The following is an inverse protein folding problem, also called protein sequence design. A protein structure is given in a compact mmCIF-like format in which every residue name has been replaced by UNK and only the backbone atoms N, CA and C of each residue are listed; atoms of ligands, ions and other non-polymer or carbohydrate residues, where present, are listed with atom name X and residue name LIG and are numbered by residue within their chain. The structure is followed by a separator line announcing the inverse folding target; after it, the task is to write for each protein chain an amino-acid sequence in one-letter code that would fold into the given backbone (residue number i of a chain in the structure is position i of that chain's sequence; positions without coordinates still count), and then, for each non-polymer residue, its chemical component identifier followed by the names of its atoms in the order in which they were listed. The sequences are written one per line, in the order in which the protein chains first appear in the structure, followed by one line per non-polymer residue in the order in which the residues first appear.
data_IF_069333748581
#
_entry.id   IF_069333748581
#
_cell.length_a   1.000
_cell.length_b   1.000
_cell.length_c   1.000
_cell.angle_alpha   90.00
_cell.angle_beta   90.00
_cell.angle_gamma   90.00
#
_symmetry.space_group_name_H-M   'P 1'
#
loop_
_entity.id
_entity.type
_entity.pdbx_description
1 polymer ?
#
# COMPACT_ATOMS: atom_id res chain seq x y z
N UNK A 1 -61.79 2.86 -18.73
CA UNK A 1 -60.47 3.60 -18.71
C UNK A 1 -59.62 2.43 -17.37
N UNK A 2 -59.21 1.27 -18.09
CA UNK A 2 -57.85 0.26 -17.42
C UNK A 2 -57.23 -0.02 -17.82
N UNK A 3 -56.76 0.29 -19.17
CA UNK A 3 -55.50 -0.01 -20.09
C UNK A 3 -54.21 1.58 -20.31
N UNK A 4 -54.60 2.27 -19.53
CA UNK A 4 -53.98 3.34 -19.68
C UNK A 4 -52.68 3.19 -18.25
N UNK A 5 -53.38 3.02 -16.63
CA UNK A 5 -52.99 2.79 -15.83
C UNK A 5 -51.79 1.74 -15.74
N UNK A 6 -51.62 0.92 -16.55
CA UNK A 6 -50.33 -0.26 -16.15
C UNK A 6 -49.11 -0.08 -17.27
N UNK A 7 -49.22 1.24 -18.16
CA UNK A 7 -48.13 1.41 -18.96
C UNK A 7 -47.26 2.36 -18.23
N UNK A 8 -47.71 3.14 -17.30
CA UNK A 8 -47.16 3.93 -16.50
C UNK A 8 -46.31 3.42 -15.27
N UNK A 9 -47.18 2.48 -14.38
CA UNK A 9 -46.26 1.72 -14.10
C UNK A 9 -45.00 0.72 -14.54
N UNK A 10 -44.86 0.36 -15.80
CA UNK A 10 -43.77 -0.16 -16.53
C UNK A 10 -42.63 0.76 -16.74
N UNK A 11 -43.05 1.75 -17.07
CA UNK A 11 -42.33 2.75 -17.44
C UNK A 11 -41.45 3.50 -16.46
N UNK A 12 -41.94 3.77 -15.23
CA UNK A 12 -41.05 3.62 -14.08
C UNK A 12 -40.46 2.76 -13.36
N UNK A 13 -40.26 1.73 -13.61
CA UNK A 13 -39.53 0.35 -13.16
C UNK A 13 -38.75 0.76 -14.14
N UNK A 14 -38.11 0.98 -15.05
CA UNK A 14 -37.04 0.83 -16.56
C UNK A 14 -36.04 2.30 -16.04
N UNK A 15 -35.85 2.30 -15.26
CA UNK A 15 -34.63 3.61 -14.90
C UNK A 15 -34.14 3.85 -13.57
N UNK A 16 -34.15 2.69 -12.94
CA UNK A 16 -33.47 1.81 -11.96
C UNK A 16 -33.02 1.02 -11.75
N UNK A 17 -32.06 0.53 -13.30
CA UNK A 17 -30.86 -0.45 -13.06
C UNK A 17 -30.25 0.04 -14.34
N UNK A 18 -29.90 1.31 -14.16
CA UNK A 18 -28.50 1.91 -14.76
C UNK A 18 -27.40 1.67 -13.81
N UNK A 19 -27.56 1.20 -12.50
CA UNK A 19 -26.00 0.65 -12.06
C UNK A 19 -25.58 -0.07 -12.78
N UNK A 20 -24.50 0.09 -14.01
CA UNK A 20 -23.58 -0.42 -14.55
C UNK A 20 -23.05 -1.51 -13.25
N UNK A 21 -23.38 -2.33 -13.24
CA UNK A 21 -22.25 -3.65 -12.57
C UNK A 21 -21.35 -3.14 -13.59
N UNK A 22 -20.19 -2.23 -13.40
CA UNK A 22 -18.81 -2.44 -13.89
C UNK A 22 -18.28 -3.28 -13.09
N UNK A 23 -18.22 -4.69 -13.43
CA UNK A 23 -17.28 -5.93 -12.74
C UNK A 23 -16.27 -5.28 -13.14
N UNK A 24 -15.17 -4.20 -12.21
CA UNK A 24 -13.86 -4.35 -11.80
C UNK A 24 -13.21 -5.27 -12.00
N UNK A 25 -12.48 -5.69 -13.40
CA UNK A 25 -11.30 -6.71 -12.93
C UNK A 25 -10.56 -6.35 -11.73
N UNK A 26 -10.57 -7.11 -11.08
CA UNK A 26 -9.07 -6.69 -9.74
C UNK A 26 -8.09 -6.65 -10.70
N UNK A 27 -8.30 -5.28 -11.36
CA UNK A 27 -6.49 -4.27 -11.66
C UNK A 27 -5.41 -4.83 -10.39
N UNK A 28 -5.17 -5.53 -9.97
CA UNK A 28 -3.55 -6.24 -8.60
C UNK A 28 -2.97 -4.56 -9.27
N UNK A 29 -2.49 -4.21 -8.28
CA UNK A 29 -1.22 -2.91 -8.24
C UNK A 29 -0.41 -3.81 -7.87
N UNK A 30 0.79 -3.30 -8.70
CA UNK A 30 2.30 -4.06 -8.65
C UNK A 30 2.55 -4.25 -7.05
N UNK A 31 2.67 -4.80 -6.16
CA UNK A 31 3.35 -4.54 -5.48
C UNK A 31 4.66 -5.22 -4.82
N UNK A 32 5.66 -4.58 -4.34
CA UNK A 32 7.36 -4.15 -4.23
C UNK A 32 7.70 -4.15 -3.10
N UNK A 33 8.54 -5.34 -3.10
CA UNK A 33 9.11 -5.24 -2.15
C UNK A 33 10.80 -5.50 -2.74
N UNK A 34 11.85 -5.60 -1.80
CA UNK A 34 13.20 -5.46 -2.77
C UNK A 34 14.42 -5.12 -1.34
N UNK A 35 15.53 -5.94 -1.40
CA UNK A 35 16.49 -5.92 -0.36
C UNK A 35 17.72 -5.72 -1.52
N UNK A 36 18.47 -5.82 -1.34
CA UNK A 36 19.89 -5.49 -2.35
C UNK A 36 20.34 -6.21 -3.41
N UNK A 37 20.20 -7.66 -3.16
CA UNK A 37 20.11 -8.57 -4.38
C UNK A 37 18.60 -8.76 -4.85
N UNK A 38 17.19 -8.88 -4.39
CA UNK A 38 16.28 -9.53 -4.70
C UNK A 38 14.74 -8.31 -4.84
N UNK A 39 14.48 -8.50 -6.10
CA UNK A 39 12.99 -7.57 -6.31
C UNK A 39 11.78 -8.86 -5.87
N UNK A 40 11.60 -8.38 -5.18
CA UNK A 40 9.92 -9.38 -5.52
C UNK A 40 8.70 -8.56 -5.45
N UNK A 41 7.61 -8.79 -6.78
CA UNK A 41 7.24 -8.07 -7.54
C UNK A 41 5.68 -9.20 -7.29
N UNK A 42 4.80 -8.74 -6.61
CA UNK A 42 3.34 -9.61 -6.72
C UNK A 42 2.53 -8.61 -8.11
N UNK A 43 2.19 -9.19 -8.64
CA UNK A 43 1.11 -8.78 -9.87
C UNK A 43 0.43 -9.98 -10.54
N UNK A 44 -1.02 -9.30 -10.67
CA UNK A 44 -1.98 -10.65 -10.44
C UNK A 44 -1.92 -11.99 -10.40
N UNK A 45 -1.84 -13.31 -10.82
CA UNK A 45 -1.56 -14.22 -10.77
C UNK A 45 -0.41 -14.26 -9.63
N UNK A 46 0.76 -14.34 -10.14
CA UNK A 46 2.25 -14.09 -9.86
C UNK A 46 2.91 -13.76 -8.95
N UNK A 47 3.82 -13.89 -8.23
CA UNK A 47 4.80 -13.28 -7.56
C UNK A 47 6.15 -13.61 -8.00
N UNK A 48 6.73 -12.79 -8.95
CA UNK A 48 8.23 -12.65 -9.16
C UNK A 48 9.26 -12.23 -8.41
N UNK A 49 10.67 -13.14 -8.05
CA UNK A 49 11.69 -12.79 -8.19
C UNK A 49 12.78 -12.68 -8.90
N UNK A 50 13.14 -11.38 -8.96
CA UNK A 50 14.20 -10.50 -9.80
C UNK A 50 15.41 -10.17 -9.45
N UNK A 51 16.49 -10.54 -10.22
CA UNK A 51 17.66 -10.16 -9.44
C UNK A 51 18.02 -8.94 -9.64
N UNK A 52 18.63 -7.81 -8.54
CA UNK A 52 18.64 -6.40 -8.49
C UNK A 52 19.79 -5.76 -9.29
N UNK A 53 20.88 -6.65 -9.44
CA UNK A 53 21.56 -6.69 -9.88
C UNK A 53 21.57 -6.42 -11.97
N UNK A 54 20.90 -6.77 -12.39
CA UNK A 54 20.65 -7.21 -13.74
C UNK A 54 19.27 -7.32 -14.76
N UNK A 55 18.18 -7.53 -13.47
CA UNK A 55 16.96 -7.85 -13.74
C UNK A 55 16.65 -9.28 -14.29
N UNK A 56 17.81 -9.92 -14.02
CA UNK A 56 16.95 -11.64 -14.56
C UNK A 56 16.02 -12.37 -13.55
N UNK A 57 15.34 -13.55 -14.09
CA UNK A 57 13.95 -13.50 -13.34
C UNK A 57 14.79 -15.01 -12.31
N UNK A 58 14.71 -14.93 -11.26
CA UNK A 58 15.80 -15.68 -10.25
C UNK A 58 14.66 -16.88 -9.99
N UNK A 59 12.74 -16.73 -9.85
CA UNK A 59 12.20 -17.83 -9.45
C UNK A 59 10.35 -16.87 -9.80
N UNK A 60 9.70 -17.94 -10.16
CA UNK A 60 7.85 -17.23 -10.06
C UNK A 60 7.40 -18.03 -9.41
N UNK A 61 6.11 -17.87 -8.27
CA UNK A 61 5.43 -18.62 -7.72
C UNK A 61 3.78 -18.20 -8.03
N UNK A 62 3.02 -19.28 -8.25
CA UNK A 62 3.21 -20.20 -8.51
C UNK A 62 3.94 -20.12 -10.30
N UNK A 63 3.90 -21.41 -10.29
CA UNK A 63 5.07 -21.90 -11.45
C UNK A 63 3.75 -21.96 -12.71
N UNK A 64 2.57 -22.45 -12.13
CA UNK A 64 1.34 -22.34 -13.39
C UNK A 64 0.49 -21.60 -12.88
N UNK A 65 0.09 -20.43 -13.39
CA UNK A 65 -1.02 -19.22 -13.24
C UNK A 65 -2.01 -20.23 -12.63
N UNK A 66 -2.56 -20.21 -10.99
CA UNK A 66 -4.39 -20.36 -11.01
C UNK A 66 -5.12 -19.10 -11.36
N UNK A 67 -6.28 -19.35 -11.95
CA UNK A 67 -7.61 -18.30 -12.26
C UNK A 67 -8.04 -18.00 -11.20
N UNK A 68 -7.91 -18.72 -10.10
CA UNK A 68 -8.58 -18.16 -8.65
C UNK A 68 -7.76 -17.62 -8.04
N UNK A 69 -6.31 -16.96 -8.16
CA UNK A 69 -5.17 -16.81 -7.05
C UNK A 69 -5.08 -14.99 -7.84
N UNK A 70 -5.13 -14.18 -7.14
CA UNK A 70 -4.51 -12.64 -7.48
C UNK A 70 -3.83 -12.31 -6.65
N UNK A 71 -2.98 -11.13 -6.53
CA UNK A 71 -2.10 -10.90 -5.55
C UNK A 71 -2.17 -9.61 -5.49
N UNK A 72 -2.40 -8.74 -4.18
CA UNK A 72 -2.54 -7.39 -4.29
C UNK A 72 -1.51 -6.86 -3.89
N UNK A 73 -1.64 -7.10 -1.82
CA UNK A 73 -0.70 -6.91 -1.21
C UNK A 73 0.39 -6.62 -1.57
N UNK A 74 1.83 -5.93 -1.09
CA UNK A 74 2.58 -5.80 -1.60
C UNK A 74 3.52 -7.44 -0.56
N UNK A 75 4.35 -8.04 -1.19
CA UNK A 75 5.36 -8.87 -0.40
C UNK A 75 5.76 -8.40 0.78
N UNK A 76 6.04 -8.95 1.62
CA UNK A 76 6.35 -8.46 3.03
C UNK A 76 7.47 -9.87 3.20
N UNK A 77 9.09 -9.15 3.48
CA UNK A 77 10.20 -9.84 3.61
C UNK A 77 10.69 -9.71 5.18
N UNK A 78 10.19 -11.11 5.87
CA UNK A 78 10.40 -10.94 7.41
C UNK A 78 12.09 -10.82 7.83
N UNK A 79 11.95 -10.37 8.76
CA UNK A 79 13.10 -10.55 9.51
C UNK A 79 13.78 -12.34 9.68
N UNK A 80 13.46 -13.09 9.79
CA UNK A 80 13.88 -13.99 9.50
C UNK A 80 14.11 -14.60 8.17
N UNK A 81 13.49 -14.31 7.00
CA UNK A 81 14.22 -14.20 5.86
C UNK A 81 12.87 -14.95 4.97
N UNK A 82 12.03 -14.86 5.12
CA UNK A 82 10.80 -15.02 4.53
C UNK A 82 10.18 -14.03 3.97
N UNK A 83 9.17 -14.81 2.81
CA UNK A 83 8.60 -13.85 2.08
C UNK A 83 7.15 -13.82 2.12
N UNK A 84 6.26 -13.32 2.77
CA UNK A 84 5.01 -13.07 3.29
C UNK A 84 3.97 -12.73 1.85
N UNK A 85 3.26 -12.95 1.58
CA UNK A 85 2.13 -12.90 0.35
C UNK A 85 1.05 -13.07 0.30
N UNK A 86 0.02 -11.76 0.75
CA UNK A 86 -1.49 -12.20 1.11
C UNK A 86 -2.07 -12.16 -0.57
N UNK A 87 -3.25 -13.16 -0.44
CA UNK A 87 -3.77 -13.19 -1.83
C UNK A 87 -5.51 -12.93 -1.32
N UNK A 88 -6.04 -12.54 -2.70
CA UNK A 88 -7.68 -12.43 -2.38
C UNK A 88 -8.72 -13.74 -3.00
N UNK A 89 -8.30 -15.19 -2.49
CA UNK A 89 -8.65 -15.99 -1.97
C UNK A 89 -8.83 -16.67 -0.73
N UNK A 90 -8.04 -15.13 0.11
CA UNK A 90 -8.47 -15.62 1.47
C UNK A 90 -7.03 -16.32 2.33
N UNK A 91 -5.67 -16.16 1.59
CA UNK A 91 -4.52 -16.89 1.79
C UNK A 91 -3.44 -16.02 2.10
N UNK A 92 -2.94 -15.92 3.09
CA UNK A 92 -1.70 -15.96 3.46
C UNK A 92 -0.72 -17.04 3.38
N UNK A 93 0.36 -16.52 2.84
CA UNK A 93 1.26 -17.49 2.31
C UNK A 93 3.01 -17.17 2.77
N UNK A 94 3.62 -18.12 3.06
CA UNK A 94 4.93 -17.70 3.63
C UNK A 94 6.09 -18.82 2.83
N UNK A 95 6.70 -17.61 1.58
CA UNK A 95 7.50 -18.59 0.99
C UNK A 95 9.16 -18.57 0.98
N UNK A 96 9.64 -19.72 0.50
CA UNK A 96 11.58 -19.52 0.68
C UNK A 96 11.67 -18.35 0.04
N UNK A 97 12.50 -17.13 -0.11
CA UNK A 97 13.24 -16.15 -0.63
C UNK A 97 13.86 -16.52 -1.96
N UNK A 98 14.62 -17.98 -1.61
CA UNK A 98 15.68 -18.13 -2.65
C UNK A 98 14.81 -18.57 -3.57
N UNK A 99 13.64 -19.44 -3.48
CA UNK A 99 13.24 -20.33 -4.69
C UNK A 99 12.21 -20.41 -4.36
N UNK A 100 11.25 -19.86 -4.27
CA UNK A 100 9.71 -19.69 -3.49
C UNK A 100 8.79 -20.89 -3.39
N UNK A 101 9.50 -21.60 -3.06
CA UNK A 101 8.80 -23.16 -2.21
C UNK A 101 7.50 -22.00 -1.05
N UNK A 102 6.52 -22.95 -0.85
CA UNK A 102 5.96 -22.39 0.25
C UNK A 102 6.57 -23.40 1.26
N UNK A 103 6.41 -22.74 2.29
CA UNK A 103 7.43 -22.90 3.76
C UNK A 103 5.86 -23.22 4.58
N UNK A 104 4.87 -22.21 4.73
CA UNK A 104 3.22 -22.56 5.30
C UNK A 104 2.44 -21.64 4.55
N UNK A 105 0.90 -22.34 4.97
CA UNK A 105 -0.08 -21.22 4.34
C UNK A 105 -1.18 -21.00 5.73
N UNK A 106 -1.93 -20.01 5.93
CA UNK A 106 -3.04 -19.94 6.61
C UNK A 106 -3.86 -19.22 5.81
N UNK A 107 -5.37 -19.96 6.08
CA UNK A 107 -6.60 -19.18 5.51
C UNK A 107 -7.82 -18.94 6.30
N UNK A 108 -7.63 -17.55 6.01
CA UNK A 108 -8.82 -16.81 7.14
C UNK A 108 -10.14 -16.78 6.32
N UNK A 109 -10.92 -15.64 7.12
CA UNK A 109 -12.48 -15.83 6.64
C UNK A 109 -12.51 -15.13 5.10
N UNK A 110 -11.73 -14.00 5.36
CA UNK A 110 -11.67 -13.30 3.93
C UNK A 110 -10.34 -12.50 3.36
N UNK A 111 -10.22 -11.91 2.27
CA UNK A 111 -9.37 -11.68 1.44
C UNK A 111 -8.30 -10.60 1.80
N UNK A 112 -6.77 -10.86 1.86
CA UNK A 112 -5.90 -9.88 1.88
C UNK A 112 -5.70 -9.17 1.18
N UNK A 113 -6.26 -7.49 1.31
CA UNK A 113 -5.61 -6.75 0.79
C UNK A 113 -5.06 -5.98 1.28
N UNK A 114 -4.37 -4.99 2.65
CA UNK A 114 -3.33 -4.69 3.14
C UNK A 114 -2.42 -5.84 3.46
N UNK A 115 -0.71 -5.18 3.79
CA UNK A 115 -0.09 -6.15 3.58
C UNK A 115 0.54 -6.41 5.11
N UNK A 116 0.60 -7.86 5.10
CA UNK A 116 1.46 -8.29 7.13
C UNK A 116 1.98 -7.31 7.40
N UNK A 117 2.10 -6.84 8.98
CA UNK A 117 3.02 -6.47 9.87
C UNK A 117 4.11 -8.02 9.97
N UNK A 118 4.95 -7.86 9.88
CA UNK A 118 6.05 -9.13 10.24
C UNK A 118 7.18 -8.49 11.25
N UNK A 119 7.19 -8.82 12.18
CA UNK A 119 8.07 -8.74 13.68
C UNK A 119 9.13 -9.68 13.96
N UNK A 120 10.09 -9.88 14.73
CA UNK A 120 10.97 -10.55 15.25
C UNK A 120 10.56 -12.01 16.04
N UNK A 121 8.77 -11.69 15.89
CA UNK A 121 8.54 -12.57 17.10
C UNK A 121 6.45 -13.23 16.62
N UNK A 122 5.99 -12.60 15.80
CA UNK A 122 4.81 -12.37 15.44
C UNK A 122 4.73 -11.63 13.61
N UNK A 123 3.36 -12.36 13.18
CA UNK A 123 2.84 -11.56 11.82
C UNK A 123 1.59 -11.30 12.68
N UNK A 124 0.87 -10.04 12.10
CA UNK A 124 -0.17 -9.38 12.23
C UNK A 124 -0.94 -9.03 10.70
N UNK A 125 -1.32 -9.77 10.43
CA UNK A 125 -2.66 -9.58 9.10
C UNK A 125 -3.73 -9.34 8.88
N UNK A 126 -4.09 -8.02 8.39
CA UNK A 126 -5.32 -7.56 8.29
C UNK A 126 -5.79 -7.92 7.13
N UNK A 127 -7.42 -7.79 7.36
CA UNK A 127 -8.27 -8.64 6.25
C UNK A 127 -9.23 -7.16 5.42
N UNK A 128 -9.91 -8.07 4.72
CA UNK A 128 -11.07 -7.05 4.28
C UNK A 128 -12.08 -7.18 4.66
N UNK A 129 -12.73 -7.82 5.73
CA UNK A 129 -13.95 -8.13 6.43
C UNK A 129 -13.58 -7.49 8.16
N UNK A 130 -12.75 -6.76 8.53
CA UNK A 130 -12.34 -5.89 9.22
C UNK A 130 -11.43 -6.96 10.27
N UNK A 131 -10.82 -8.30 9.99
CA UNK A 131 -10.53 -8.96 11.28
C UNK A 131 -9.07 -8.70 10.99
N UNK A 132 -8.42 -8.82 11.69
CA UNK A 132 -6.77 -8.27 12.17
C UNK A 132 -5.98 -9.49 13.07
N UNK A 133 -5.61 -10.76 12.67
CA UNK A 133 -4.88 -11.94 13.05
C UNK A 133 -3.71 -11.75 13.37
N UNK A 134 -3.22 -12.28 14.44
CA UNK A 134 -2.05 -12.23 15.17
C UNK A 134 -1.21 -13.76 14.96
N UNK A 135 -0.25 -13.90 14.09
CA UNK A 135 0.33 -15.62 13.55
C UNK A 135 1.43 -15.47 14.57
N UNK A 136 2.22 -16.84 14.63
CA UNK A 136 3.46 -17.13 15.13
C UNK A 136 4.25 -17.23 14.03
N UNK A 137 5.53 -16.61 13.64
CA UNK A 137 6.40 -17.44 12.41
C UNK A 137 6.05 -18.50 11.53
N UNK A 138 5.23 -19.23 12.29
CA UNK A 138 4.81 -20.55 11.07
C UNK A 138 3.88 -20.56 10.49
N UNK A 139 2.66 -19.16 10.88
CA UNK A 139 1.76 -19.02 10.79
C UNK A 139 0.86 -19.69 11.38
N UNK A 140 0.83 -20.01 12.82
CA UNK A 140 0.01 -20.36 13.86
C UNK A 140 -0.87 -18.70 14.37
N UNK A 141 -1.94 -19.35 14.73
CA UNK A 141 -2.61 -18.02 15.79
C UNK A 141 -1.91 -17.83 17.21
N UNK A 142 -1.61 -16.09 17.27
CA UNK A 142 -1.15 -16.46 19.00
C UNK A 142 -2.52 -15.71 19.80
N UNK A 143 -3.59 -14.97 18.66
CA UNK A 143 -4.60 -14.98 19.75
C UNK A 143 -5.69 -15.68 19.81
N UNK A 144 -5.97 -16.27 20.76
CA UNK A 144 -7.69 -16.90 20.56
C UNK A 144 -8.49 -16.11 20.09
N UNK A 145 -9.27 -15.32 19.54
CA UNK A 145 -10.02 -14.31 18.61
C UNK A 145 -9.31 -13.07 18.02
N UNK A 146 -9.09 -13.31 16.37
CA UNK A 146 -8.64 -12.39 15.89
C UNK A 146 -9.42 -10.97 16.59
N UNK A 147 -9.19 -9.92 16.94
CA UNK A 147 -9.79 -8.52 16.91
C UNK A 147 -10.68 -8.36 15.17
N UNK A 148 -11.28 -7.68 15.51
CA UNK A 148 -12.31 -6.98 14.43
C UNK A 148 -12.95 -5.55 14.62
N UNK A 149 -13.03 -5.08 13.24
CA UNK A 149 -13.14 -3.59 13.14
C UNK A 149 -14.48 -3.53 12.39
N UNK A 150 -15.34 -2.39 12.38
CA UNK A 150 -16.71 -2.22 11.75
C UNK A 150 -16.25 -2.45 10.43
N UNK A 151 -15.33 -2.23 9.86
CA UNK A 151 -15.17 -1.98 7.90
C UNK A 151 -13.70 -2.89 7.83
N UNK A 152 -13.34 -3.26 6.70
CA UNK A 152 -12.28 -3.69 5.96
C UNK A 152 -10.83 -3.08 7.16
N UNK A 153 -9.86 -3.83 7.01
CA UNK A 153 -8.44 -3.26 7.33
C UNK A 153 -7.69 -3.24 6.10
N UNK A 154 -7.55 -2.50 5.49
CA UNK A 154 -6.40 -2.01 4.56
C UNK A 154 -5.21 -1.47 4.77
N UNK A 155 -4.94 -1.13 5.59
CA UNK A 155 -3.67 -0.34 6.19
C UNK A 155 -3.17 -1.29 6.78
N UNK A 156 -1.64 -1.57 6.48
CA UNK A 156 -0.86 -2.62 7.18
C UNK A 156 -0.63 -1.94 8.66
N UNK A 157 -0.97 -2.64 9.82
CA UNK A 157 -0.67 -2.38 10.73
C UNK A 157 0.93 -1.87 11.25
N UNK A 158 1.20 -1.21 12.22
CA UNK A 158 2.22 -1.07 12.55
C UNK A 158 2.66 -1.03 14.23
N UNK A 159 3.79 -1.55 14.94
CA UNK A 159 4.05 -1.94 16.21
C UNK A 159 5.18 -0.41 17.02
N UNK A 160 4.54 -0.20 18.34
CA UNK A 160 5.38 0.56 19.25
C UNK A 160 5.57 0.22 20.34
N UNK A 161 6.50 -0.65 20.49
CA UNK A 161 6.78 -2.04 22.07
C UNK A 161 5.81 -2.48 21.86
N UNK A 162 4.45 -2.65 22.63
CA UNK A 162 3.99 -3.88 23.18
C UNK A 162 2.43 -3.23 22.47
N UNK A 163 2.10 -1.85 21.48
CA UNK A 163 0.83 -1.22 21.34
C UNK A 163 1.16 -1.42 19.58
N UNK A 164 -0.09 -2.42 18.46
CA UNK A 164 -0.06 -2.08 17.75
C UNK A 164 -1.20 -0.84 16.95
N UNK A 165 -1.10 -0.02 15.77
CA UNK A 165 -1.79 0.97 15.29
C UNK A 165 -2.08 0.87 14.17
N UNK A 166 -3.22 0.62 14.03
CA UNK A 166 -4.04 0.49 12.30
C UNK A 166 -5.23 1.16 11.82
N UNK A 167 -5.08 1.49 10.91
CA UNK A 167 -6.47 2.15 10.57
C UNK A 167 -7.68 1.64 9.71
N UNK A 168 -8.49 1.99 9.90
CA UNK A 168 -9.82 0.61 9.35
C UNK A 168 -10.77 1.75 8.62
N UNK A 169 -11.14 1.25 7.10
CA UNK A 169 -11.89 1.75 6.38
C UNK A 169 -13.36 2.53 7.23
N UNK A 170 -13.59 2.24 8.70
CA UNK A 170 -14.61 2.49 9.08
C UNK A 170 -14.10 4.03 9.59
N UNK A 171 -12.95 4.92 9.09
CA UNK A 171 -12.56 6.42 9.26
C UNK A 171 -12.07 5.58 10.89
N UNK A 172 -11.52 4.64 11.68
CA UNK A 172 -10.90 4.55 12.73
C UNK A 172 -9.56 4.87 12.88
N UNK A 173 -8.91 4.94 13.46
CA UNK A 173 -7.60 4.73 14.06
C UNK A 173 -7.81 3.22 15.08
N UNK A 174 -6.94 2.71 15.22
CA UNK A 174 -7.17 1.52 16.69
C UNK A 174 -5.87 1.43 17.09
N UNK A 175 -5.84 1.48 18.05
CA UNK A 175 -4.79 1.22 19.03
C UNK A 175 -4.52 0.09 19.86
N UNK A 176 -3.89 -1.19 19.61
CA UNK A 176 -4.15 -2.72 20.26
C UNK A 176 -2.95 -3.07 20.77
N UNK A 177 -3.21 -3.95 22.13
CA UNK A 177 -2.02 -4.54 22.85
C UNK A 177 -1.86 -6.05 21.72
N UNK A 178 -0.43 -5.68 21.21
CA UNK A 178 0.25 -7.03 20.50
C UNK A 178 0.26 -7.91 21.07
N UNK A 179 -0.02 -8.41 22.11
CA UNK A 179 -0.09 -9.49 22.79
C UNK A 179 -1.75 -10.58 23.36
N UNK A 180 -2.68 -9.53 22.89
CA UNK A 180 -3.77 -10.11 22.92
C UNK A 180 -4.85 -9.53 22.41
N UNK A 181 -4.59 -8.64 21.47
CA UNK A 181 -5.36 -7.63 20.63
C UNK A 181 -6.61 -6.91 20.89
N UNK A 182 -6.52 -7.17 22.72
CA UNK A 182 -7.71 -5.97 23.42
C UNK A 182 -7.21 -4.53 22.96
N UNK A 183 -8.25 -4.20 23.03
CA UNK A 183 -8.36 -2.53 22.59
C UNK A 183 -7.96 -1.52 23.64
N UNK A 184 -6.53 -0.79 23.13
CA UNK A 184 -5.61 0.27 24.70
C UNK A 184 -6.85 1.50 23.98
N UNK A 185 -6.69 2.16 23.21
CA UNK A 185 -7.71 3.71 22.58
C UNK A 185 -8.24 3.22 21.26
N UNK A 186 -9.18 3.97 20.39
CA UNK A 186 -9.31 4.22 19.07
C UNK A 186 -10.13 5.81 19.22
N UNK A 187 -9.61 6.04 17.62
CA UNK A 187 -9.60 7.91 17.44
C UNK A 187 -10.50 7.82 16.08
N UNK A 188 -11.92 8.61 15.89
CA UNK A 188 -12.36 8.22 15.11
C UNK A 188 -12.04 9.87 14.37
N UNK A 189 -12.00 9.29 13.02
CA UNK A 189 -11.41 10.32 11.93
C UNK A 189 -12.61 10.56 10.79
N UNK A 190 -12.80 11.61 9.98
CA UNK A 190 -13.91 12.24 9.43
C UNK A 190 -13.62 11.27 8.10
N UNK A 191 -12.60 10.24 7.71
CA UNK A 191 -12.51 9.74 6.65
C UNK A 191 -11.61 8.28 6.80
N UNK A 192 -12.32 7.51 5.44
CA UNK A 192 -11.42 6.11 5.75
C UNK A 192 -9.86 6.32 5.57
N UNK A 193 -9.20 4.87 6.22
CA UNK A 193 -7.57 5.20 6.30
C UNK A 193 -7.38 3.70 5.71
N UNK A 194 -7.04 3.77 4.72
CA UNK A 194 -6.20 3.10 3.61
C UNK A 194 -5.08 2.53 3.74
N UNK A 195 -3.94 3.44 4.54
CA UNK A 195 -2.90 3.04 4.64
C UNK A 195 -2.27 3.50 5.91
N UNK A 196 -0.56 2.82 6.01
CA UNK A 196 -0.17 2.63 7.68
C UNK A 196 0.22 4.39 7.84
N UNK A 197 -0.13 4.26 9.56
CA UNK A 197 0.30 5.41 9.99
C UNK A 197 2.16 5.47 10.32
N UNK A 198 2.25 6.45 9.74
CA UNK A 198 3.47 6.56 10.35
C UNK A 198 3.85 7.25 11.48
N UNK A 199 5.12 6.26 11.97
CA UNK A 199 5.22 6.77 13.45
C UNK A 199 6.91 7.43 14.03
N UNK A 200 6.44 8.41 14.50
CA UNK A 200 7.72 9.24 15.09
C UNK A 200 8.04 9.93 15.85
N UNK A 201 9.01 9.91 17.31
CA UNK A 201 8.85 10.61 18.21
C UNK A 201 7.36 10.73 19.01
N UNK A 202 6.88 9.65 19.19
CA UNK A 202 5.53 9.19 19.98
C UNK A 202 3.89 10.04 19.41
N UNK A 203 4.47 10.25 18.39
CA UNK A 203 3.39 11.06 16.93
C UNK A 203 2.95 9.98 15.91
N UNK A 204 1.76 9.92 16.02
CA UNK A 204 1.18 9.15 14.52
C UNK A 204 0.97 10.51 13.30
N UNK A 205 1.52 9.69 12.11
CA UNK A 205 0.62 10.70 11.20
C UNK A 205 -0.14 9.73 9.91
N UNK A 206 -1.15 10.33 9.33
CA UNK A 206 -1.78 9.34 8.71
C UNK A 206 -2.65 10.49 7.68
N UNK A 207 -2.85 9.67 6.22
CA UNK A 207 -3.93 10.38 5.34
C UNK A 207 -5.06 9.04 5.77
N UNK A 208 -6.45 10.78 5.35
CA UNK A 208 -7.51 10.15 5.18
C UNK A 208 -7.90 10.09 3.45
N UNK A 209 -9.10 9.87 3.63
CA UNK A 209 -10.56 9.60 2.58
C UNK A 209 -11.44 10.88 2.73
N UNK A 210 -10.91 11.76 3.64
CA UNK A 210 -11.91 13.04 4.15
C UNK A 210 -10.61 14.49 3.63
N UNK A 211 -9.99 13.85 2.56
CA UNK A 211 -8.67 15.15 2.29
C UNK A 211 -7.93 15.74 3.34
N UNK A 212 -7.44 14.68 4.19
CA UNK A 212 -6.90 15.44 5.33
C UNK A 212 -5.70 14.37 5.54
N UNK A 213 -4.51 14.87 6.22
CA UNK A 213 -2.78 14.50 6.90
C UNK A 213 -3.19 14.86 8.57
N UNK A 214 -3.64 13.72 9.11
CA UNK A 214 -3.84 13.95 10.47
C UNK A 214 -2.75 13.64 11.51
N UNK A 215 -2.25 14.56 12.59
CA UNK A 215 -0.98 13.66 13.79
C UNK A 215 -1.77 13.92 15.02
N UNK A 216 -1.76 12.51 15.25
CA UNK A 216 -1.84 12.37 16.82
C UNK A 216 -0.95 12.32 17.79
N UNK A 217 -1.08 11.92 18.84
CA UNK A 217 -0.29 11.48 20.19
C UNK A 217 -0.29 10.17 20.23
N UNK A 218 0.50 9.25 19.93
CA UNK A 218 0.40 7.70 20.06
C UNK A 218 0.15 6.91 21.41
N UNK A 219 0.42 7.89 22.41
CA UNK A 219 -0.06 7.26 23.54
C UNK A 219 -1.64 7.34 24.29
N UNK A 220 -2.32 8.30 23.80
CA UNK A 220 -3.46 8.19 23.74
C UNK A 220 -4.59 8.91 22.75
N UNK A 221 -4.03 8.63 21.44
CA UNK A 221 -5.01 8.43 20.17
C UNK A 221 -5.47 10.21 20.21
N UNK A 222 -5.38 11.38 20.82
CA UNK A 222 -5.15 13.08 20.72
C UNK A 222 -5.10 13.39 19.49
N UNK A 223 -5.51 13.78 18.52
CA UNK A 223 -5.82 14.80 17.65
C UNK A 223 -4.69 16.08 17.61
N UNK A 224 -3.50 15.97 17.21
CA UNK A 224 -2.48 17.35 17.76
C UNK A 224 -2.80 18.28 16.81
N UNK A 225 -2.85 17.89 15.18
CA UNK A 225 -3.26 18.72 14.40
C UNK A 225 -3.58 18.37 13.14
N UNK A 226 -4.40 18.72 12.32
CA UNK A 226 -4.91 18.39 10.70
C UNK A 226 -4.77 19.61 9.61
N UNK A 227 -4.47 19.05 8.52
CA UNK A 227 -4.30 19.34 7.72
C UNK A 227 -5.41 19.14 6.20
N UNK A 228 -5.63 19.95 5.53
CA UNK A 228 -6.38 19.77 4.78
C UNK A 228 -5.63 19.80 3.39
N UNK A 229 -5.82 18.56 2.55
CA UNK A 229 -5.13 18.49 1.25
C UNK A 229 -6.52 18.52 0.13
N UNK A 230 -5.66 18.99 -1.66
CA UNK A 230 -6.73 19.05 -2.71
C UNK A 230 -7.38 17.98 -2.69
N UNK A 231 -6.90 16.41 -2.16
CA UNK A 231 -7.45 15.46 -2.97
C UNK A 231 -7.55 14.22 -1.45
N UNK A 232 -8.19 13.26 -1.86
CA UNK A 232 -8.04 11.47 -0.76
C UNK A 232 -6.54 11.28 -0.32
N UNK A 233 -5.95 11.35 0.49
CA UNK A 233 -4.80 11.01 0.91
C UNK A 233 -4.57 9.52 0.33
N UNK A 234 -4.04 8.66 -0.13
CA UNK A 234 -3.96 7.06 -0.10
C UNK A 234 -2.65 6.91 0.42
N UNK A 235 -1.57 7.55 0.37
CA UNK A 235 -0.33 7.78 0.38
C UNK A 235 -0.08 7.42 2.18
N UNK A 236 0.78 6.53 2.38
CA UNK A 236 1.45 6.60 4.20
C UNK A 236 2.30 7.81 4.27
N UNK A 237 2.45 8.75 5.12
CA UNK A 237 3.22 10.13 4.76
C UNK A 237 4.67 9.30 4.73
N UNK A 238 5.94 10.10 5.04
CA UNK A 238 6.99 9.99 4.95
C UNK A 238 7.65 11.06 5.78
N UNK A 239 8.41 10.71 6.56
CA UNK A 239 9.40 11.61 7.21
C UNK A 239 10.77 11.89 6.94
N UNK A 240 11.30 13.61 6.88
CA UNK A 240 12.99 13.91 6.94
C UNK A 240 12.88 14.94 7.10
N UNK A 241 13.42 14.84 8.32
CA UNK A 241 14.11 16.22 9.31
C UNK A 241 13.05 16.66 10.09
N UNK A 242 12.55 17.84 9.94
CA UNK A 242 11.45 18.71 10.21
C UNK A 242 9.80 18.54 9.17
N UNK A 243 10.12 17.55 8.30
CA UNK A 243 9.07 17.33 7.70
C UNK A 243 8.39 16.46 6.84
N UNK A 244 7.02 15.96 6.77
CA UNK A 244 6.52 15.14 6.39
C UNK A 244 6.23 15.24 4.45
N UNK A 245 6.16 14.53 3.95
CA UNK A 245 5.79 14.21 2.61
C UNK A 245 4.91 13.45 2.48
N UNK A 246 4.10 13.47 1.33
CA UNK A 246 2.94 13.01 0.90
C UNK A 246 2.13 13.46 0.32
N UNK A 247 1.82 12.72 -0.72
CA UNK A 247 0.50 13.24 -1.90
C UNK A 247 -0.74 12.85 -1.73
N UNK A 248 -1.50 13.54 -3.09
CA UNK A 248 -2.80 13.32 -3.23
C UNK A 248 -3.44 12.99 -4.56
N UNK A 249 -4.81 12.18 -4.28
CA UNK A 249 -4.96 11.45 -5.49
C UNK A 249 -5.84 12.58 -6.61
N UNK A 250 -5.59 14.15 -6.30
CA UNK A 250 -5.82 15.79 -6.87
C UNK A 250 -4.34 16.03 -7.95
N UNK A 251 -3.07 14.99 -7.42
CA UNK A 251 -2.14 15.43 -7.91
C UNK A 251 -1.26 16.59 -7.20
N UNK A 252 -1.21 17.01 -6.11
CA UNK A 252 -0.71 18.24 -5.35
C UNK A 252 0.31 17.19 -4.43
N UNK A 253 1.45 17.30 -4.36
CA UNK A 253 2.50 16.98 -3.66
C UNK A 253 3.15 18.22 -2.68
N UNK A 254 2.76 17.29 -1.12
CA UNK A 254 3.01 18.40 0.11
C UNK A 254 4.64 18.13 0.88
N UNK A 255 5.08 19.33 1.36
CA UNK A 255 5.50 19.21 2.44
C UNK A 255 5.07 19.82 3.79
N UNK A 256 4.95 19.36 4.85
CA UNK A 256 4.24 19.79 6.11
C UNK A 256 4.95 20.06 7.34
N UNK A 257 5.35 20.81 8.06
CA UNK A 257 5.62 20.42 9.40
C UNK A 257 5.22 19.47 10.13
N UNK A 258 6.27 18.78 10.40
CA UNK A 258 5.88 17.69 11.48
C UNK A 258 5.38 18.02 12.81
N UNK A 259 6.01 19.07 13.09
CA UNK A 259 5.27 19.47 14.72
C UNK A 259 4.29 20.43 14.55
N UNK A 260 3.82 21.37 14.00
CA UNK A 260 2.24 22.29 14.16
C UNK A 260 1.71 21.77 12.85
N UNK A 261 1.73 20.86 11.80
CA UNK A 261 0.45 21.24 10.78
C UNK A 261 1.20 22.30 9.20
N UNK A 262 1.93 23.27 9.58
CA UNK A 262 2.25 24.19 8.62
C UNK A 262 2.54 24.02 6.84
N UNK A 263 2.32 24.16 6.69
CA UNK A 263 3.06 23.90 5.07
C UNK A 263 4.12 24.41 4.90
N UNK A 264 5.16 23.54 4.47
CA UNK A 264 6.99 24.51 4.36
C UNK A 264 6.14 24.88 2.44
N UNK A 265 6.18 23.46 1.30
CA UNK A 265 5.95 24.12 0.24
C UNK A 265 5.30 22.47 -0.38
N UNK A 266 4.63 23.10 -1.65
CA UNK A 266 3.95 22.39 -2.18
C UNK A 266 4.16 21.97 -3.24
N UNK A 267 3.97 21.05 -4.85
CA UNK A 267 3.99 21.06 -6.13
C UNK A 267 2.82 20.60 -6.58
N UNK A 268 2.98 20.59 -7.64
CA UNK A 268 1.51 19.96 -8.60
C UNK A 268 2.27 18.68 -9.95
N UNK A 269 2.62 17.99 -9.99
CA UNK A 269 3.17 17.06 -11.03
C UNK A 269 1.93 16.70 -11.90
N UNK A 270 2.19 15.66 -12.44
CA UNK A 270 1.54 14.76 -13.64
C UNK A 270 0.80 14.25 -13.00
N UNK A 271 -0.31 14.43 -12.74
CA UNK A 271 -1.42 13.50 -12.25
C UNK A 271 -1.73 13.12 -10.71
N UNK A 272 -2.63 12.18 -10.38
CA UNK A 272 -2.82 11.62 -9.21
C UNK A 272 -1.65 10.64 -8.54
N UNK A 273 -1.06 11.28 -7.01
CA UNK A 273 -0.51 10.67 -6.19
C UNK A 273 -0.91 9.60 -5.20
N UNK A 274 -1.09 8.16 -5.75
CA UNK A 274 -2.00 6.76 -4.69
C UNK A 274 -0.54 6.26 -3.78
N UNK A 275 0.66 6.37 -4.77
CA UNK A 275 1.71 5.76 -3.79
C UNK A 275 2.65 6.61 -2.39
N UNK A 276 3.01 6.04 -1.46
CA UNK A 276 4.19 6.90 -0.49
C UNK A 276 5.28 7.02 -1.63
N UNK A 277 5.92 8.37 -0.98
CA UNK A 277 7.15 8.65 -1.46
C UNK A 277 8.07 7.42 -0.46
N UNK A 278 9.27 7.70 -1.21
CA UNK A 278 10.88 6.98 -0.54
C UNK A 278 11.53 7.70 -0.66
N UNK A 279 12.97 7.91 0.67
CA UNK A 279 13.66 9.05 0.97
C UNK A 279 14.68 8.11 0.51
N UNK A 280 15.79 8.65 -0.32
CA UNK A 280 17.65 7.89 -0.03
C UNK A 280 18.20 9.10 -0.48
N UNK A 281 19.28 8.90 0.06
CA UNK A 281 20.16 10.06 -0.40
C UNK A 281 19.83 11.93 -0.34
N UNK A 282 19.43 12.02 0.81
CA UNK A 282 18.65 13.54 0.82
C UNK A 282 17.75 13.62 -0.46
N UNK A 283 16.79 13.02 -1.30
CA UNK A 283 16.03 13.12 -2.24
C UNK A 283 14.48 12.32 -1.56
N UNK A 284 13.39 12.98 -2.23
CA UNK A 284 12.26 12.20 -1.71
C UNK A 284 12.10 12.13 -3.30
N UNK A 285 11.67 10.60 -3.20
CA UNK A 285 11.48 9.84 -4.30
C UNK A 285 9.81 9.50 -4.62
N UNK A 286 8.95 10.03 -5.72
CA UNK A 286 7.95 9.48 -5.83
C UNK A 286 7.05 9.57 -7.05
N UNK A 287 5.73 8.46 -7.03
CA UNK A 287 5.16 8.41 -8.46
C UNK A 287 4.00 8.74 -8.32
N UNK A 288 3.76 9.13 -9.82
CA UNK A 288 2.54 9.02 -10.88
C UNK A 288 1.63 8.43 -11.34
N UNK A 289 0.09 8.58 -11.18
CA UNK A 289 -0.60 7.25 -11.85
C UNK A 289 -0.40 8.19 -13.56
N UNK A 290 0.14 8.77 -13.87
CA UNK A 290 0.58 9.39 -15.72
C UNK A 290 1.74 8.38 -15.96
N UNK A 291 2.44 7.90 -15.03
CA UNK A 291 3.40 7.04 -15.25
C UNK A 291 5.25 7.52 -14.84
N UNK A 292 4.75 8.45 -14.43
CA UNK A 292 6.29 9.35 -13.67
C UNK A 292 6.63 9.05 -12.82
N UNK A 293 8.04 9.37 -12.52
CA UNK A 293 9.09 9.07 -11.22
C UNK A 293 9.46 10.43 -11.01
N UNK A 294 9.18 11.13 -9.73
CA UNK A 294 9.73 12.25 -9.34
C UNK A 294 10.65 12.07 -8.44
N UNK A 295 12.08 13.02 -8.76
CA UNK A 295 12.96 12.99 -7.73
C UNK A 295 13.06 14.12 -7.28
N UNK A 296 12.73 15.04 -6.10
CA UNK A 296 12.72 15.89 -5.43
C UNK A 296 13.31 16.51 -4.78
N UNK A 297 14.00 17.25 -4.21
CA UNK A 297 15.16 18.05 -3.07
C UNK A 297 13.72 18.17 -2.21
N UNK A 298 14.20 18.02 -1.23
CA UNK A 298 13.14 17.78 0.63
C UNK A 298 13.09 18.86 0.74
N UNK A 299 13.85 20.51 0.63
CA UNK A 299 13.67 21.47 1.50
C UNK A 299 12.96 22.41 0.64
N UNK A 300 12.38 22.28 -0.61
CA UNK A 300 11.99 23.34 -1.84
C UNK A 300 10.98 22.37 -2.83
N UNK A 301 11.09 21.32 -2.75
CA UNK A 301 10.08 20.82 -3.91
C UNK A 301 10.96 20.39 -5.34
N UNK A 302 11.87 21.34 -5.16
CA UNK A 302 12.33 21.06 -6.98
C UNK A 302 13.30 20.25 -7.12
N UNK A 303 12.72 19.51 -8.31
CA UNK A 303 12.69 18.57 -9.56
C UNK A 303 14.51 18.61 -9.64
N UNK A 304 14.91 17.19 -9.03
CA UNK A 304 16.40 16.93 -9.67
C UNK A 304 16.35 16.35 -10.71
N UNK A 305 15.51 15.54 -10.50
CA UNK A 305 15.08 14.72 -12.06
C UNK A 305 13.89 14.20 -12.29
N UNK A 306 13.34 13.76 -13.59
CA UNK A 306 12.33 12.78 -13.85
C UNK A 306 12.19 11.97 -14.90
N UNK A 307 11.64 10.74 -14.08
CA UNK A 307 11.70 9.46 -15.32
C UNK A 307 10.26 9.32 -15.62
N UNK A 308 10.02 8.86 -17.40
CA UNK A 308 8.52 8.48 -18.27
C UNK A 308 8.63 7.52 -18.58
N UNK A 309 7.55 6.81 -17.90
CA UNK A 309 7.59 5.70 -18.50
C UNK A 309 6.57 5.31 -19.44
N UNK A 310 6.24 5.03 -20.65
CA UNK A 310 5.39 5.46 -22.06
C UNK A 310 4.40 4.82 -21.75
N UNK A 311 3.09 5.45 -21.70
CA UNK A 311 2.09 4.22 -22.01
C UNK A 311 1.87 3.30 -20.60
N UNK A 312 2.05 3.68 -19.27
CA UNK A 312 1.64 2.74 -18.04
C UNK A 312 1.14 3.83 -17.04
N UNK A 313 1.07 3.30 -16.22
CA UNK A 313 0.81 4.12 -14.71
C UNK A 313 1.44 3.28 -13.52
N UNK A 314 1.87 4.06 -12.58
CA UNK A 314 2.46 3.82 -11.30
C UNK A 314 1.84 4.43 -10.41
N UNK A 315 1.20 2.96 -9.87
CA UNK A 315 0.63 2.81 -8.69
C UNK A 315 1.13 2.81 -7.11
N UNK A 316 2.62 1.98 -7.29
CA UNK A 316 3.06 1.28 -6.26
C UNK A 316 4.12 2.50 -6.16
N UNK A 317 4.85 2.58 -4.89
CA UNK A 317 5.91 3.03 -4.49
C UNK A 317 7.41 2.49 -4.63
N UNK A 318 7.92 3.81 -5.39
CA UNK A 318 9.49 2.86 -5.89
C UNK A 318 10.55 2.83 -4.30
N UNK A 319 11.43 1.97 -4.94
CA UNK A 319 11.82 0.71 -3.46
C UNK A 319 13.00 0.95 -4.14
N UNK A 320 14.12 1.45 -2.88
CA UNK A 320 15.46 2.13 -3.50
C UNK A 320 16.23 0.05 -3.24
N UNK A 321 17.30 -0.17 -3.76
CA UNK A 321 18.02 -1.15 -4.22
C UNK A 321 19.30 -0.58 -3.82
N UNK A 322 20.42 -0.68 -2.93
CA UNK A 322 21.70 -0.33 -3.38
C UNK A 322 21.51 0.98 -4.44
N UNK A 323 22.38 1.06 -5.56
CA UNK A 323 21.93 2.60 -6.16
C UNK A 323 21.33 2.49 -7.24
N UNK A 324 20.29 1.58 -7.03
CA UNK A 324 18.98 1.90 -7.77
C UNK A 324 17.76 2.18 -6.91
N UNK A 325 16.96 2.89 -7.91
CA UNK A 325 15.90 3.13 -7.52
C UNK A 325 14.39 1.96 -8.57
N UNK A 326 13.82 1.39 -7.93
CA UNK A 326 13.14 0.70 -8.60
C UNK A 326 11.30 0.60 -8.37
N UNK A 327 11.10 0.37 -10.41
CA UNK A 327 9.81 1.20 -9.88
C UNK A 327 8.95 -0.35 -10.72
N UNK A 328 7.41 -0.26 -10.44
CA UNK A 328 6.97 -1.58 -11.02
C UNK A 328 5.65 -0.91 -11.51
N UNK A 329 6.09 -0.44 -12.91
CA UNK A 329 5.07 -0.07 -13.58
C UNK A 329 3.92 -1.10 -14.24
N UNK A 330 2.56 -0.46 -14.38
CA UNK A 330 1.28 -1.46 -15.29
C UNK A 330 1.51 -0.81 -16.51
N UNK A 331 1.91 -1.56 -17.48
CA UNK A 331 2.87 -0.70 -18.63
C UNK A 331 1.63 -1.72 -19.12
N UNK A 332 1.70 -1.35 -20.92
CA UNK A 332 0.83 -1.78 -21.58
C UNK A 332 1.94 -3.15 -22.66
N UNK A 333 2.81 -2.65 -22.69
CA UNK A 333 3.87 -3.43 -23.24
C UNK A 333 4.47 -5.03 -22.18
N UNK A 334 4.20 -4.96 -20.74
CA UNK A 334 3.91 -5.88 -19.87
C UNK A 334 5.32 -5.61 -18.95
N UNK A 335 5.90 -4.67 -19.12
CA UNK A 335 7.35 -4.68 -18.35
C UNK A 335 6.26 -4.02 -17.04
N UNK A 336 6.71 -5.26 -15.86
CA UNK A 336 6.94 -5.20 -14.85
C UNK A 336 7.69 -4.48 -13.39
N UNK A 337 8.80 -4.44 -13.96
CA UNK A 337 9.97 -3.64 -13.24
C UNK A 337 11.09 -2.65 -13.98
N UNK A 338 11.18 -1.92 -13.42
CA UNK A 338 12.06 -1.10 -14.17
C UNK A 338 13.11 -0.96 -13.11
N UNK A 339 14.56 -1.00 -12.84
CA UNK A 339 15.45 -0.43 -12.30
C UNK A 339 16.02 1.17 -12.90
N UNK A 340 16.21 2.32 -12.32
CA UNK A 340 16.55 3.38 -12.53
C UNK A 340 18.04 3.83 -11.77
N UNK A 341 18.80 4.00 -11.97
CA UNK A 341 20.08 4.93 -11.02
C UNK A 341 19.75 6.00 -10.09
N UNK A 342 19.86 5.63 -8.95
CA UNK A 342 19.26 6.42 -8.03
C UNK A 342 19.31 8.15 -8.01
N UNK A 343 20.79 8.09 -8.58
CA UNK A 343 21.21 9.96 -8.73
C UNK A 343 20.97 10.81 -10.17
N UNK A 344 20.92 9.45 -10.69
CA UNK A 344 20.73 10.13 -12.40
C UNK A 344 19.52 10.14 -13.06
N UNK A 345 18.53 8.62 -12.60
CA UNK A 345 17.40 8.61 -13.08
C UNK A 345 17.72 7.86 -14.55
N UNK A 346 18.79 7.40 -14.94
CA UNK A 346 19.17 6.96 -16.01
C UNK A 346 18.63 5.07 -15.87
N UNK A 347 17.77 4.47 -16.60
CA UNK A 347 17.50 3.02 -16.56
C UNK A 347 18.30 2.49 -16.61
N UNK A 348 18.67 1.19 -15.87
CA UNK A 348 19.41 0.38 -15.34
C UNK A 348 19.40 -0.88 -16.47
N UNK A 349 17.99 -1.61 -15.96
CA UNK A 349 17.59 -2.79 -16.37
C UNK A 349 15.38 -2.86 -16.67
N UNK A 350 15.03 -3.33 -17.20
CA UNK A 350 13.90 -3.52 -17.00
C UNK A 350 13.58 -4.94 -17.60
N UNK A 351 12.62 -5.79 -16.30
CA UNK A 351 11.98 -7.30 -16.07
C UNK A 351 10.72 -7.35 -16.72
N UNK A 352 10.53 -8.18 -17.60
CA UNK A 352 9.18 -7.73 -18.74
C UNK A 352 8.80 -9.94 -18.39
N UNK A 353 8.00 -10.61 -18.14
CA UNK A 353 7.93 -11.85 -17.44
C UNK A 353 7.50 -12.34 -18.76
N UNK A 354 7.64 -13.73 -19.42
CA UNK A 354 7.67 -14.09 -20.55
C UNK A 354 5.94 -14.91 -20.52
N UNK A 355 5.65 -14.15 -22.25
CA UNK A 355 4.28 -14.48 -22.02
C UNK A 355 3.71 -16.45 -22.47
N UNK A 356 3.59 -16.76 -21.49
CA UNK A 356 3.09 -18.44 -21.65
C UNK A 356 1.86 -18.67 -22.77
#
# INVERSE_FOLDING_TARGET
MKKVILAFTLLFLAVSISACSGSFAPTSWPGLAADENTAYVAYQNHVYAVDTSNGSLRWQYPQEASRSRTFFAAPVLTPNGELLVGDYASVLVSLNPENGQENWRFEAAARFVGSPLSTENAIYAPTADGALYALDLQGNPIWDTPFHSDKALWATPILDGDTLYVGSMDHTLYALNAADGSLIWKTQLDGALNSAPLLLNGRLYIGTFAQQVVALDAANGDILWTVDTDGWVWATPQALGERLFVGDVSGTFYAINLQDGSLDWRITPDGAITSNATIAQDTVYFTTESGSLYAVAPDDGSTRWTYQVQDAQLYGAPQVSGQSILIAPTAKDNTLLIALDLQTGTQRWSFTPEKK
#
